data_IF_379144936897
#
_entry.id   IF_379144936897
#
_cell.length_a   1.000
_cell.length_b   1.000
_cell.length_c   1.000
_cell.angle_alpha   90.00
_cell.angle_beta   90.00
_cell.angle_gamma   90.00
#
_symmetry.space_group_name_H-M   'P 1'
#
loop_
_entity.id
_entity.type
_entity.pdbx_description
1 polymer ?
#
# COMPACT_ATOMS: atom_id res chain seq x y z
N UNK A 1 -9.22 -4.82 -1.88
CA UNK A 1 -8.96 -3.32 -2.48
C UNK A 1 -7.42 -3.65 -2.71
N UNK A 2 -7.13 -2.77 -4.05
CA UNK A 2 -6.00 -2.65 -4.73
C UNK A 2 -5.47 -1.42 -4.58
N UNK A 3 -4.09 -0.83 -5.17
CA UNK A 3 -3.45 0.17 -5.30
C UNK A 3 -2.88 -0.02 -6.52
N UNK A 4 -2.75 0.41 -7.81
CA UNK A 4 -2.60 0.03 -8.90
C UNK A 4 -2.06 1.17 -9.31
N UNK A 5 -0.38 1.20 -10.01
CA UNK A 5 0.31 2.27 -10.47
C UNK A 5 0.50 1.98 -12.15
N UNK A 6 -0.10 2.35 -12.92
CA UNK A 6 0.31 2.34 -13.84
C UNK A 6 2.08 3.21 -14.28
N UNK A 7 2.72 2.12 -14.97
CA UNK A 7 3.90 2.57 -15.68
C UNK A 7 4.15 3.11 -16.77
N UNK A 8 5.14 4.02 -17.17
CA UNK A 8 5.15 4.92 -18.14
C UNK A 8 5.08 3.90 -19.84
N UNK A 9 5.69 2.12 -19.34
CA UNK A 9 5.82 1.65 -20.21
C UNK A 9 4.42 1.00 -20.42
N UNK A 10 3.48 1.18 -19.76
CA UNK A 10 1.65 0.86 -19.89
C UNK A 10 1.62 -0.44 -18.89
N UNK A 11 2.91 -0.89 -18.19
CA UNK A 11 2.44 -2.15 -17.41
C UNK A 11 1.86 -1.37 -15.88
N UNK A 12 0.85 -2.66 -15.10
CA UNK A 12 0.42 -2.09 -14.39
C UNK A 12 1.38 -2.91 -12.78
N UNK A 13 1.73 -1.86 -11.62
CA UNK A 13 2.13 -2.69 -10.65
C UNK A 13 1.16 -2.74 -9.87
N UNK A 14 0.42 -3.74 -9.58
CA UNK A 14 -0.83 -3.69 -8.23
C UNK A 14 -0.32 -4.04 -7.25
N UNK A 15 -0.74 -3.75 -5.77
CA UNK A 15 -0.55 -4.68 -4.69
C UNK A 15 -2.64 -4.38 -3.85
N UNK A 16 -2.59 -5.50 -3.65
CA UNK A 16 -3.75 -5.67 -3.73
C UNK A 16 -3.85 -6.39 -2.15
N UNK A 17 -4.76 -6.35 -1.70
CA UNK A 17 -5.55 -7.05 -0.52
C UNK A 17 -6.79 -7.91 -0.50
N UNK A 18 -6.30 -8.68 -0.01
CA UNK A 18 -8.17 -9.58 0.48
C UNK A 18 -7.78 -9.79 1.56
N UNK A 19 -9.49 -10.12 2.24
CA UNK A 19 -9.68 -10.83 3.94
C UNK A 19 -10.47 -11.82 2.77
N UNK A 20 -9.90 -13.05 3.24
CA UNK A 20 -10.71 -14.27 3.64
C UNK A 20 -11.29 -14.97 4.95
N UNK A 21 -12.48 -14.00 5.88
CA UNK A 21 -12.43 -14.03 7.64
C UNK A 21 -11.56 -13.63 8.21
N UNK A 22 -10.92 -14.33 8.83
CA UNK A 22 -9.71 -13.97 9.66
C UNK A 22 -8.31 -14.25 8.93
N UNK A 23 -8.31 -14.70 7.42
CA UNK A 23 -6.70 -14.47 7.26
C UNK A 23 -7.04 -13.25 5.88
N UNK A 24 -6.17 -12.66 6.61
CA UNK A 24 -5.37 -11.41 5.36
C UNK A 24 -4.50 -11.78 4.95
N UNK A 25 -4.68 -11.21 3.63
CA UNK A 25 -3.42 -11.24 2.32
C UNK A 25 -3.43 -10.28 1.85
N UNK A 26 -2.01 -9.82 1.82
CA UNK A 26 -1.47 -8.82 0.69
C UNK A 26 -0.49 -9.41 -0.49
N UNK A 27 -0.75 -8.87 -1.53
CA UNK A 27 -0.11 -9.46 -2.81
C UNK A 27 0.51 -8.43 -3.36
N UNK A 28 1.84 -8.52 -4.10
CA UNK A 28 2.20 -7.41 -5.02
C UNK A 28 2.38 -8.22 -6.38
N UNK A 29 1.87 -7.70 -7.38
CA UNK A 29 1.24 -8.00 -8.89
C UNK A 29 1.78 -7.21 -9.81
N UNK A 30 2.61 -7.56 -10.82
CA UNK A 30 3.24 -6.76 -11.80
C UNK A 30 2.58 -7.54 -13.64
N UNK A 31 1.59 -6.31 -14.14
CA UNK A 31 0.85 -6.76 -14.93
C UNK A 31 1.68 -6.45 -16.26
N UNK A 32 1.39 -6.83 -17.44
CA UNK A 32 1.95 -6.95 -18.69
C UNK A 32 1.57 -5.04 -19.08
N UNK A 33 2.17 -4.54 -20.22
CA UNK A 33 1.70 -3.52 -21.17
C UNK A 33 0.44 -4.21 -21.63
N UNK A 34 -0.61 -3.91 -21.38
CA UNK A 34 -2.13 -4.17 -22.44
C UNK A 34 -2.86 -5.43 -21.87
N UNK A 35 -2.12 -5.91 -20.70
CA UNK A 35 -3.22 -6.67 -19.93
C UNK A 35 -3.96 -6.07 -19.48
N UNK A 36 -5.35 -6.98 -19.02
CA UNK A 36 -6.38 -5.73 -18.77
C UNK A 36 -6.10 -6.08 -17.22
N UNK A 37 -6.46 -4.49 -16.58
CA UNK A 37 -6.55 -4.34 -14.86
C UNK A 37 -7.03 -5.73 -14.22
N UNK A 38 -6.32 -6.14 -13.20
CA UNK A 38 -6.62 -6.82 -12.29
C UNK A 38 -8.36 -6.92 -11.84
N UNK A 39 -8.90 -7.79 -12.23
CA UNK A 39 -10.33 -8.24 -11.86
C UNK A 39 -10.88 -7.85 -10.38
N UNK A 40 -10.77 -7.13 -10.14
CA UNK A 40 -10.13 -6.36 -8.24
C UNK A 40 -12.22 -5.87 -8.43
N UNK A 41 -12.69 -6.00 -6.96
CA UNK A 41 -13.94 -6.17 -6.79
C UNK A 41 -14.03 -4.73 -6.07
N UNK A 42 -14.82 -3.87 -6.65
CA UNK A 42 -15.04 -2.69 -6.26
C UNK A 42 -14.84 -1.51 -7.95
N UNK A 43 -14.96 0.25 -7.64
CA UNK A 43 -14.99 0.53 -8.74
C UNK A 43 -13.70 1.63 -8.81
N UNK A 44 -12.96 1.40 -9.42
CA UNK A 44 -11.39 2.18 -9.44
C UNK A 44 -11.75 3.65 -9.29
N UNK A 45 -10.75 4.70 -8.29
CA UNK A 45 -11.00 5.92 -8.48
C UNK A 45 -9.53 6.71 -9.20
N UNK A 46 -9.27 7.11 -10.62
CA UNK A 46 -8.04 7.57 -10.20
C UNK A 46 -7.71 9.10 -9.64
N UNK A 47 -6.53 8.58 -9.15
CA UNK A 47 -6.51 9.82 -7.95
C UNK A 47 -5.14 10.50 -9.14
N UNK A 48 -4.60 10.61 -10.41
CA UNK A 48 -3.33 11.09 -10.85
C UNK A 48 -3.66 12.27 -10.91
N UNK A 49 -4.60 12.89 -10.72
CA UNK A 49 -5.02 14.15 -11.28
C UNK A 49 -5.20 15.10 -9.15
N UNK A 50 -4.93 14.59 -8.33
CA UNK A 50 -4.73 14.56 -6.81
C UNK A 50 -3.63 15.41 -6.19
N UNK A 51 -3.79 16.62 -6.13
CA UNK A 51 -2.39 17.54 -5.41
C UNK A 51 -1.19 16.46 -4.69
N UNK A 52 -1.57 15.56 -3.78
CA UNK A 52 -0.55 14.97 -3.17
C UNK A 52 -0.21 13.65 -4.01
N UNK A 53 -0.58 13.54 -5.51
CA UNK A 53 0.25 12.36 -6.15
C UNK A 53 1.17 13.28 -6.73
N UNK A 54 1.11 14.53 -7.48
CA UNK A 54 1.83 15.23 -8.56
C UNK A 54 3.09 15.07 -8.09
N UNK A 55 4.07 14.98 -7.02
CA UNK A 55 5.68 14.84 -7.08
C UNK A 55 6.12 13.33 -7.33
N UNK A 56 5.01 12.44 -6.98
CA UNK A 56 5.11 10.95 -7.73
C UNK A 56 4.88 10.23 -9.17
N UNK A 57 4.08 11.11 -9.27
CA UNK A 57 4.00 11.12 -11.33
C UNK A 57 4.96 10.84 -11.90
N UNK A 58 5.32 10.23 -12.98
CA UNK A 58 6.38 9.98 -13.67
C UNK A 58 7.63 9.76 -13.02
N UNK A 59 7.85 9.64 -11.75
CA UNK A 59 9.46 9.74 -10.97
C UNK A 59 9.13 7.69 -10.96
N UNK A 60 10.77 7.07 -11.06
CA UNK A 60 10.73 5.61 -11.27
C UNK A 60 10.75 5.20 -9.80
N UNK A 61 10.10 3.91 -9.41
CA UNK A 61 10.21 3.33 -8.22
C UNK A 61 11.42 2.89 -7.82
N UNK A 62 12.47 3.46 -7.05
CA UNK A 62 13.71 2.13 -6.87
C UNK A 62 13.68 1.06 -5.62
N UNK A 63 12.59 1.31 -4.79
CA UNK A 63 12.47 0.65 -3.82
C UNK A 63 11.57 0.14 -3.19
N UNK A 64 11.30 -1.12 -2.83
CA UNK A 64 9.84 -1.39 -1.92
C UNK A 64 9.97 -2.25 -1.06
N UNK A 65 9.71 -1.69 0.17
CA UNK A 65 9.93 -2.27 1.85
C UNK A 65 8.79 -2.64 2.56
N UNK A 66 8.39 -4.02 2.39
CA UNK A 66 7.40 -4.39 3.08
C UNK A 66 7.63 -4.24 4.83
N UNK A 67 6.36 -3.71 5.76
CA UNK A 67 6.68 -3.75 7.02
C UNK A 67 5.55 -4.94 6.98
N UNK A 68 6.13 -6.27 8.45
CA UNK A 68 5.28 -7.13 8.25
C UNK A 68 4.43 -7.61 9.65
N UNK A 69 3.94 -8.21 9.97
CA UNK A 69 2.91 -8.69 11.26
C UNK A 69 2.49 -9.99 10.79
N UNK A 70 2.14 -10.58 12.13
CA UNK A 70 1.35 -11.86 12.96
C UNK A 70 0.05 -11.37 12.94
N UNK A 71 -0.80 -11.61 12.08
CA UNK A 71 -2.40 -11.33 11.73
C UNK A 71 -2.90 -12.17 13.29
N UNK A 72 -2.83 -12.75 13.80
CA UNK A 72 -3.47 -13.78 14.93
C UNK A 72 -2.41 -15.27 15.12
N UNK A 73 -2.69 -15.97 16.22
CA UNK A 73 -1.97 -16.45 16.72
C UNK A 73 -2.11 -17.99 15.99
N UNK A 74 -0.65 -18.44 14.97
CA UNK A 74 -0.83 -19.60 14.42
C UNK A 74 -0.99 -19.16 13.15
N UNK A 75 -1.09 -18.10 12.45
CA UNK A 75 -0.90 -17.72 11.27
C UNK A 75 0.89 -17.15 10.66
N UNK A 76 0.99 -17.24 9.53
CA UNK A 76 1.95 -16.99 8.96
C UNK A 76 2.40 -15.27 9.50
N UNK A 77 3.77 -14.83 9.17
CA UNK A 77 4.04 -13.94 9.06
C UNK A 77 3.98 -13.12 7.82
N UNK A 78 3.12 -11.98 7.45
CA UNK A 78 2.83 -11.12 6.37
C UNK A 78 2.73 -10.00 6.23
N UNK A 79 2.57 -9.28 5.06
CA UNK A 79 3.25 -7.33 4.99
C UNK A 79 1.65 -6.93 5.52
N UNK A 80 1.47 -6.05 5.86
CA UNK A 80 0.57 -5.03 6.38
C UNK A 80 0.70 -3.69 5.78
N UNK A 81 2.25 -3.11 5.64
CA UNK A 81 2.42 -2.01 4.40
C UNK A 81 3.30 -1.83 3.81
N UNK A 82 3.29 -1.29 2.42
CA UNK A 82 4.77 -1.29 1.96
C UNK A 82 5.16 0.06 1.65
N UNK A 83 6.18 0.27 2.11
CA UNK A 83 6.92 1.76 1.64
C UNK A 83 7.63 1.72 0.08
N UNK A 84 7.37 2.45 -0.47
CA UNK A 84 7.90 2.62 -1.81
C UNK A 84 8.84 4.36 -2.05
N UNK A 85 9.86 4.04 -2.67
CA UNK A 85 10.61 4.64 -2.63
C UNK A 85 11.34 5.35 -3.68
N UNK A 86 11.18 6.52 -3.75
CA UNK A 86 11.33 6.77 -5.13
C UNK A 86 12.85 7.55 -6.04
N UNK A 87 12.96 8.15 -7.28
CA UNK A 87 14.89 8.39 -7.30
C UNK A 87 14.72 9.61 -7.64
N UNK A 88 13.38 10.36 -6.95
CA UNK A 88 13.92 11.63 -6.59
C UNK A 88 13.96 11.85 -4.89
N UNK A 89 14.10 10.72 -4.12
CA UNK A 89 14.41 10.48 -2.86
C UNK A 89 13.54 10.90 -2.02
N UNK A 90 11.88 10.78 -2.52
CA UNK A 90 10.33 10.82 -2.07
C UNK A 90 10.53 9.26 -1.21
N UNK A 91 9.49 9.63 -0.38
CA UNK A 91 8.87 7.64 -0.16
C UNK A 91 7.41 8.22 -0.12
N UNK A 92 6.63 6.75 0.10
CA UNK A 92 5.00 6.96 -0.03
C UNK A 92 4.85 5.38 0.86
N UNK A 93 4.10 5.35 1.97
CA UNK A 93 3.89 4.43 2.56
C UNK A 93 2.34 4.63 1.73
N UNK A 94 2.17 2.83 1.68
CA UNK A 94 0.79 2.01 1.35
C UNK A 94 0.60 1.05 2.70
N UNK A 95 -0.57 1.69 4.06
CA UNK A 95 -0.78 0.60 4.70
C UNK A 95 -2.53 -0.02 4.70
N UNK A 96 -2.36 -0.55 5.44
CA UNK A 96 -3.76 -1.31 5.97
C UNK A 96 -4.32 -0.25 7.21
N UNK A 97 -5.21 0.37 7.00
CA UNK A 97 -5.73 1.08 8.02
C UNK A 97 -6.59 2.18 7.80
N UNK A 98 -7.28 2.79 8.49
CA UNK A 98 -8.25 3.78 8.28
C UNK A 98 -8.14 5.36 9.43
N UNK A 99 -8.14 6.26 8.65
CA UNK A 99 -8.22 7.84 9.22
C UNK A 99 -9.36 7.85 10.38
N UNK A 100 -9.08 7.61 11.92
CA UNK A 100 -9.99 8.00 12.72
C UNK A 100 -9.46 9.28 13.94
N UNK A 101 -10.57 10.15 13.61
CA UNK A 101 -10.37 11.55 14.61
C UNK A 101 -9.16 11.88 13.74
N UNK A 102 -7.74 12.36 14.73
CA UNK A 102 -6.68 12.92 14.58
C UNK A 102 -5.82 11.48 14.06
N UNK A 103 -5.86 10.43 14.02
CA UNK A 103 -4.83 9.68 14.27
C UNK A 103 -5.40 8.19 13.05
N UNK A 104 -4.76 7.53 12.97
CA UNK A 104 -5.12 5.98 12.46
C UNK A 104 -5.29 5.32 13.23
N UNK A 105 -6.09 4.24 12.85
CA UNK A 105 -6.42 2.72 13.14
C UNK A 105 -6.17 1.63 12.75
N UNK A 106 -5.68 0.66 12.95
CA UNK A 106 -5.73 -0.55 11.78
C UNK A 106 -7.11 -1.06 11.72
N UNK A 107 -7.32 -1.10 10.56
CA UNK A 107 -8.46 -1.81 9.54
C UNK A 107 -7.86 -2.86 8.47
N UNK A 108 -8.15 -3.62 8.55
CA UNK A 108 -7.72 -4.70 7.27
C UNK A 108 -8.38 -4.70 5.79
N UNK A 109 -9.37 -4.05 6.07
CA UNK A 109 -10.56 -3.82 5.36
C UNK A 109 -10.64 -2.25 4.68
N UNK A 110 -9.86 -1.70 4.95
CA UNK A 110 -9.12 -0.10 4.53
C UNK A 110 -7.85 0.04 4.42
N UNK A 111 -7.75 1.22 3.20
CA UNK A 111 -6.61 1.66 3.11
C UNK A 111 -6.15 2.85 3.41
N UNK A 112 -4.61 3.16 3.81
CA UNK A 112 -4.11 4.78 4.10
C UNK A 112 -3.33 4.54 2.99
N UNK A 113 -2.69 5.87 2.17
CA UNK A 113 -1.69 6.51 1.76
C UNK A 113 -1.01 7.59 2.76
N UNK A 114 -0.24 7.54 2.94
CA UNK A 114 0.65 8.06 3.64
C UNK A 114 2.07 8.85 2.64
N UNK A 115 1.96 10.07 2.26
CA UNK A 115 2.67 11.11 1.69
C UNK A 115 3.89 11.56 2.70
N UNK A 116 3.64 11.85 4.62
CA UNK A 116 4.40 12.35 5.02
C UNK A 116 4.85 11.02 5.80
N UNK A 117 6.30 10.94 6.03
CA UNK A 117 7.24 9.83 6.37
C UNK A 117 6.77 10.11 7.66
N UNK A 118 6.90 11.15 8.86
CA UNK A 118 6.50 10.89 10.30
C UNK A 118 5.35 10.52 10.69
N UNK A 119 4.14 10.87 9.92
CA UNK A 119 2.66 10.04 9.87
C UNK A 119 2.86 8.79 9.78
N UNK A 120 3.45 8.67 8.80
CA UNK A 120 3.95 7.20 8.34
C UNK A 120 5.08 6.46 9.32
N UNK A 121 5.80 6.88 10.13
CA UNK A 121 6.79 6.42 10.84
C UNK A 121 6.04 6.12 12.77
N UNK A 122 4.99 7.18 13.02
CA UNK A 122 4.01 7.28 14.09
C UNK A 122 2.94 6.32 13.38
N UNK A 123 3.01 5.55 12.58
CA UNK A 123 1.82 4.31 12.57
C UNK A 123 1.90 3.28 12.62
N UNK A 124 1.80 2.90 14.09
CA UNK A 124 2.42 1.38 14.24
C UNK A 124 0.94 0.21 14.65
N UNK A 125 1.15 -0.58 14.85
CA UNK A 125 -0.12 -1.92 14.52
C UNK A 125 0.37 -2.48 15.71
N UNK A 126 -0.30 -2.72 17.17
CA UNK A 126 0.49 -4.06 17.83
C UNK A 126 0.41 -5.22 17.71
N UNK A 127 0.40 -5.76 16.20
CA UNK A 127 0.86 -7.05 15.54
C UNK A 127 2.14 -6.96 14.98
N UNK A 128 2.88 -5.50 14.74
CA UNK A 128 3.65 -5.17 14.40
C UNK A 128 5.12 -5.25 15.17
N UNK A 129 6.02 -4.85 14.61
CA UNK A 129 7.37 -4.98 15.62
C UNK A 129 7.88 -3.55 14.90
N UNK A 130 7.77 -3.59 14.02
CA UNK A 130 8.09 -1.83 13.29
C UNK A 130 6.75 -1.35 12.69
N UNK A 131 7.32 0.02 12.08
CA UNK A 131 6.11 1.11 12.23
C UNK A 131 5.45 0.57 10.72
N UNK A 132 4.87 1.40 10.32
CA UNK A 132 4.37 1.54 8.66
C UNK A 132 5.78 1.41 7.44
N UNK A 133 6.87 2.47 7.88
CA UNK A 133 7.68 2.04 7.21
C UNK A 133 8.77 1.12 7.00
N UNK A 134 8.68 -0.01 7.92
CA UNK A 134 9.42 -1.12 7.25
C UNK A 134 10.31 -0.95 8.43
#
# INVERSE_FOLDING_TARGET
MAIEMVMSTGAGLSLSWAMDGLNEWMAVEVGRPGEPDLDLPGDAVDVSDHVDWEGYLGVGIVGITPAWHVPNEGCPEMPWAYRLGFSNGSSLVIALGAAEGSGFRYAPDELVVFFDETLAASYKIPASDTSALG
#
